data_IF_989246729289
#
_entry.id   IF_989246729289
#
_cell.length_a   1.000
_cell.length_b   1.000
_cell.length_c   1.000
_cell.angle_alpha   90.00
_cell.angle_beta   90.00
_cell.angle_gamma   90.00
#
_symmetry.space_group_name_H-M   'P 1'
#
loop_
_entity.id
_entity.type
_entity.pdbx_description
1 polymer ?
#
# COMPACT_ATOMS: atom_id res chain seq x y z
N UNK A 1 10.51 12.50 -15.31
CA UNK A 1 9.41 12.54 -15.44
C UNK A 1 9.17 11.72 -13.60
N UNK A 2 8.37 11.82 -13.10
CA UNK A 2 8.20 11.21 -11.59
C UNK A 2 6.93 10.34 -12.30
N UNK A 3 6.96 9.18 -11.20
CA UNK A 3 6.44 7.74 -11.73
C UNK A 3 5.32 8.01 -10.81
N UNK A 4 4.13 7.70 -11.61
CA UNK A 4 3.12 7.62 -11.29
C UNK A 4 1.99 5.98 -11.19
N UNK A 5 1.11 5.80 -9.93
CA UNK A 5 0.60 4.36 -9.32
C UNK A 5 -0.61 4.55 -10.31
N UNK A 6 -1.15 4.09 -10.59
CA UNK A 6 -2.36 3.58 -11.17
C UNK A 6 -3.30 3.53 -9.93
N UNK A 7 -3.43 3.75 -8.52
CA UNK A 7 -3.81 3.75 -7.34
C UNK A 7 -3.62 5.38 -7.04
N UNK A 8 -4.85 6.41 -7.19
CA UNK A 8 -4.90 7.72 -6.91
C UNK A 8 -4.22 7.57 -5.61
N UNK A 9 -3.66 8.61 -4.78
CA UNK A 9 -2.31 8.89 -4.03
C UNK A 9 -3.10 10.19 -3.95
N UNK A 10 -3.07 10.68 -2.78
CA UNK A 10 -3.16 12.17 -2.64
C UNK A 10 -1.93 12.52 -2.47
N UNK A 11 -1.54 14.18 -2.79
CA UNK A 11 -0.34 14.72 -3.09
C UNK A 11 0.20 15.13 -1.40
N UNK A 12 -0.57 15.06 -0.74
CA UNK A 12 -0.31 15.03 1.14
C UNK A 12 -0.21 13.56 1.88
N UNK A 13 -0.15 12.17 0.79
CA UNK A 13 -0.24 10.95 1.59
C UNK A 13 1.53 10.78 1.82
N UNK A 14 1.27 10.33 2.87
CA UNK A 14 2.70 9.60 3.87
C UNK A 14 3.15 8.21 2.70
N UNK A 15 2.11 7.80 2.20
CA UNK A 15 2.56 6.73 1.53
C UNK A 15 2.45 6.62 -0.32
N UNK A 16 3.25 7.76 -1.05
CA UNK A 16 3.27 7.36 -2.27
C UNK A 16 4.06 6.26 -3.16
N UNK A 17 4.06 5.98 -4.61
CA UNK A 17 4.15 5.60 -4.82
C UNK A 17 6.29 5.53 -4.91
N UNK A 18 6.72 5.93 -4.27
CA UNK A 18 8.10 6.39 -4.09
C UNK A 18 8.54 5.34 -3.05
N UNK A 19 8.00 5.16 -1.75
CA UNK A 19 7.55 5.12 -0.50
C UNK A 19 7.51 3.32 -0.06
N UNK A 20 6.25 3.07 -1.10
CA UNK A 20 6.12 1.97 -0.62
C UNK A 20 6.22 1.06 0.62
N UNK A 21 6.02 1.14 1.93
CA UNK A 21 6.59 0.17 2.73
C UNK A 21 6.02 -1.00 3.41
N UNK A 22 6.72 -1.77 3.62
CA UNK A 22 6.45 -2.98 3.90
C UNK A 22 6.08 -3.23 5.28
N UNK A 23 4.36 -3.88 5.70
CA UNK A 23 3.93 -4.20 6.75
C UNK A 23 3.31 -5.38 6.99
N UNK A 24 2.89 -5.66 8.07
CA UNK A 24 1.95 -6.79 8.12
C UNK A 24 0.30 -6.19 8.44
N UNK A 25 -0.51 -6.55 7.67
CA UNK A 25 -1.55 -6.29 8.17
C UNK A 25 -2.61 -7.46 8.10
N UNK A 26 -3.87 -7.71 8.90
CA UNK A 26 -4.48 -8.56 9.22
C UNK A 26 -6.41 -8.29 8.34
N UNK A 27 -6.61 -8.61 7.37
CA UNK A 27 -7.87 -8.79 6.82
C UNK A 27 -8.78 -8.88 8.07
N UNK A 28 -10.45 -8.86 7.75
CA UNK A 28 -11.54 -9.14 8.74
C UNK A 28 -11.25 -10.37 9.09
N UNK A 29 -11.18 -11.40 8.25
CA UNK A 29 -11.31 -13.09 8.18
C UNK A 29 -10.08 -13.75 7.77
N UNK A 30 -9.07 -13.10 7.49
CA UNK A 30 -7.87 -13.58 7.12
C UNK A 30 -6.73 -13.62 7.76
N UNK A 31 -5.83 -14.54 8.01
CA UNK A 31 -4.36 -14.47 8.67
C UNK A 31 -4.13 -13.14 8.09
N UNK A 32 -2.53 -12.94 9.32
CA UNK A 32 -2.29 -12.05 8.83
C UNK A 32 -0.98 -12.02 8.27
N UNK A 33 -0.74 -10.94 7.35
CA UNK A 33 -0.06 -11.10 5.66
C UNK A 33 0.91 -10.14 5.19
N UNK A 34 2.06 -10.11 4.76
CA UNK A 34 2.97 -9.08 4.46
C UNK A 34 2.09 -8.26 3.14
N UNK A 35 1.99 -7.16 3.84
CA UNK A 35 1.53 -6.06 2.83
C UNK A 35 2.18 -4.76 2.29
N UNK A 36 1.68 -3.92 1.70
CA UNK A 36 2.50 -2.87 1.06
C UNK A 36 1.51 -1.83 1.28
N UNK A 37 1.55 -0.74 2.06
CA UNK A 37 0.89 0.35 1.65
C UNK A 37 0.94 1.64 0.73
N UNK A 38 -0.44 1.80 0.27
CA UNK A 38 -0.21 2.67 -0.85
C UNK A 38 -1.86 3.58 -0.79
N UNK A 39 -1.42 5.06 -0.43
CA UNK A 39 -2.12 5.58 -0.58
C UNK A 39 -3.16 5.44 0.72
N UNK A 40 -3.86 5.25 0.64
CA UNK A 40 -5.24 4.78 1.73
C UNK A 40 -5.34 3.41 1.94
N UNK A 41 -4.73 2.41 0.66
CA UNK A 41 -5.11 1.55 0.83
C UNK A 41 -3.62 -0.16 1.14
N UNK A 42 -4.05 -1.05 0.84
CA UNK A 42 -2.61 -1.86 1.29
C UNK A 42 -2.70 -2.93 -0.17
N UNK A 43 -1.52 -3.42 -0.31
CA UNK A 43 -1.67 -4.29 -1.56
C UNK A 43 -1.08 -5.57 -0.79
N UNK A 44 -1.75 -6.62 -0.69
CA UNK A 44 -1.57 -7.84 -0.15
C UNK A 44 -0.40 -8.11 -1.21
N UNK A 45 1.05 -9.12 -0.92
CA UNK A 45 1.61 -9.27 -1.40
C UNK A 45 1.75 -11.08 -1.52
N UNK A 46 0.61 -11.74 -1.00
CA UNK A 46 0.48 -13.25 -0.87
C UNK A 46 -0.89 -13.70 -1.33
N UNK A 47 -0.79 -12.99 -1.79
CA UNK A 47 -2.68 -12.93 -3.09
C UNK A 47 -2.38 -13.46 -4.23
#
# INVERSE_FOLDING_TARGET
>A
MALRSFVEVSPDSDFPIQNLPFGVFQPKQDKPRVGVAIGDRVVDLSA
#
